data_IF_976624228924
#
_entry.id   IF_976624228924
#
_cell.length_a   1.000
_cell.length_b   1.000
_cell.length_c   1.000
_cell.angle_alpha   90.00
_cell.angle_beta   90.00
_cell.angle_gamma   90.00
#
_symmetry.space_group_name_H-M   'P 1'
#
loop_
_entity.id
_entity.type
_entity.pdbx_description
1 polymer ?
#
# COMPACT_ATOMS: atom_id res chain seq x y z
N UNK A 1 2.58 -53.42 5.29
CA UNK A 1 3.29 -53.14 4.82
C UNK A 1 3.84 -51.10 5.27
N UNK A 2 5.44 -50.93 5.26
CA UNK A 2 5.65 -50.01 6.13
C UNK A 2 5.13 -48.86 6.87
N UNK A 3 5.42 -49.18 7.97
CA UNK A 3 4.99 -48.18 9.30
C UNK A 3 6.32 -47.33 9.71
N UNK A 4 6.49 -46.73 8.79
CA UNK A 4 7.86 -45.57 8.30
C UNK A 4 7.50 -44.08 7.85
N UNK A 5 6.41 -44.20 7.27
CA UNK A 5 5.74 -42.32 7.19
C UNK A 5 4.42 -42.18 7.79
N UNK A 6 4.40 -41.18 8.83
CA UNK A 6 3.07 -40.81 9.42
C UNK A 6 1.57 -40.98 8.37
N UNK A 7 0.51 -40.54 9.56
CA UNK A 7 -0.58 -40.50 8.21
C UNK A 7 -0.59 -39.31 7.07
N UNK A 8 -1.35 -40.20 5.76
CA UNK A 8 -0.86 -39.19 4.80
C UNK A 8 -1.97 -38.04 5.67
N UNK A 9 -1.45 -36.46 5.01
CA UNK A 9 -1.23 -35.09 5.15
C UNK A 9 -2.61 -34.93 4.58
N UNK A 10 -3.85 -34.56 5.20
CA UNK A 10 -4.65 -34.34 4.27
C UNK A 10 -5.16 -32.52 4.81
N UNK A 11 -4.93 -31.99 3.13
CA UNK A 11 -5.36 -30.48 3.55
C UNK A 11 -6.70 -30.36 3.21
N UNK A 12 -6.61 -29.59 4.31
CA UNK A 12 -8.61 -28.95 4.83
C UNK A 12 -8.20 -27.37 4.42
N UNK A 13 -7.38 -26.94 3.54
CA UNK A 13 -7.85 -25.03 3.13
C UNK A 13 -8.66 -25.04 2.01
N UNK A 14 -9.47 -23.94 2.31
CA UNK A 14 -9.97 -23.58 1.02
C UNK A 14 -8.85 -22.84 0.29
N UNK A 15 -8.45 -23.16 -0.65
CA UNK A 15 -7.44 -22.69 -1.13
C UNK A 15 -8.13 -21.21 -2.33
N UNK A 16 -9.14 -21.63 -2.89
CA UNK A 16 -9.64 -20.58 -3.52
C UNK A 16 -9.80 -18.90 -2.99
N UNK A 17 -10.11 -19.03 -1.72
CA UNK A 17 -10.69 -17.85 -0.81
C UNK A 17 -9.14 -17.23 -0.24
N UNK A 18 -8.07 -18.39 -0.20
CA UNK A 18 -6.33 -18.23 0.02
C UNK A 18 -6.00 -17.15 -1.28
N UNK A 19 -5.95 -17.93 -2.47
CA UNK A 19 -5.48 -17.96 -3.61
C UNK A 19 -5.75 -16.34 -4.60
N UNK A 20 -7.52 -15.84 -3.75
CA UNK A 20 -8.11 -14.84 -4.46
C UNK A 20 -7.82 -13.35 -2.99
N UNK A 21 -7.65 -13.47 -1.86
CA UNK A 21 -6.62 -13.19 -0.77
C UNK A 21 -5.50 -12.76 -1.17
N UNK A 22 -4.85 -13.33 -1.55
CA UNK A 22 -3.12 -12.88 -1.95
C UNK A 22 -3.45 -12.17 -3.41
N UNK A 23 -4.36 -12.54 -4.93
CA UNK A 23 -4.23 -11.50 -5.61
C UNK A 23 -4.95 -9.97 -5.14
N UNK A 24 -6.15 -9.73 -4.01
CA UNK A 24 -6.56 -8.90 -3.52
C UNK A 24 -5.49 -7.65 -2.84
N UNK A 25 -4.62 -8.80 -2.04
CA UNK A 25 -3.18 -7.92 -1.46
C UNK A 25 -3.08 -7.33 -2.77
N UNK A 26 -2.25 -7.98 -3.47
CA UNK A 26 -1.30 -7.25 -4.66
C UNK A 26 -2.13 -6.29 -5.51
N UNK A 27 -3.42 -6.16 -5.52
CA UNK A 27 -4.39 -5.12 -6.16
C UNK A 27 -4.66 -3.92 -5.18
N UNK A 28 -4.56 -4.29 -3.89
CA UNK A 28 -4.68 -2.99 -3.08
C UNK A 28 -3.14 -1.93 -3.38
N UNK A 29 -2.40 -2.55 -3.13
CA UNK A 29 -1.59 -1.36 -3.12
C UNK A 29 -0.86 -0.69 -4.48
N UNK A 30 -1.78 -1.39 -5.51
CA UNK A 30 -2.07 -0.44 -7.20
C UNK A 30 -3.12 0.22 -6.95
N UNK A 31 -4.05 0.42 -6.09
CA UNK A 31 -5.36 0.84 -6.46
C UNK A 31 -5.60 2.47 -6.40
N UNK A 32 -5.70 2.99 -7.50
CA UNK A 32 -5.90 4.18 -7.95
C UNK A 32 -7.19 5.19 -7.48
N UNK A 33 -7.98 4.77 -6.45
CA UNK A 33 -8.90 5.52 -5.65
C UNK A 33 -8.18 7.21 -5.21
N UNK A 34 -7.00 6.94 -4.48
CA UNK A 34 -6.14 7.80 -4.34
C UNK A 34 -5.94 9.27 -5.02
N UNK A 35 -6.43 9.14 -6.67
CA UNK A 35 -6.78 10.21 -7.83
C UNK A 35 -7.63 10.50 -8.25
N UNK A 36 -8.97 9.95 -7.31
CA UNK A 36 -10.48 10.47 -7.79
C UNK A 36 -10.71 11.73 -6.97
N UNK A 37 -9.37 12.32 -6.14
CA UNK A 37 -9.86 13.66 -5.29
C UNK A 37 -8.20 14.07 -5.46
N UNK A 38 -7.83 14.44 -6.85
CA UNK A 38 -6.42 15.08 -6.85
C UNK A 38 -6.89 16.44 -6.71
N UNK A 39 -7.80 17.41 -7.32
CA UNK A 39 -7.77 18.70 -7.44
C UNK A 39 -8.55 18.61 -5.91
N UNK A 40 -9.33 18.16 -4.72
CA UNK A 40 -9.77 18.63 -3.67
C UNK A 40 -8.52 18.93 -2.84
N UNK A 41 -8.00 17.29 -3.35
CA UNK A 41 -6.87 17.25 -1.76
C UNK A 41 -5.83 18.49 -2.04
N UNK A 42 -5.64 19.16 -3.64
CA UNK A 42 -4.97 19.77 -3.62
C UNK A 42 -5.01 21.66 -3.01
N UNK A 43 -6.16 21.65 -3.98
CA UNK A 43 -6.89 22.58 -3.09
C UNK A 43 -7.02 22.94 -1.68
N UNK A 44 -7.63 21.67 -0.91
CA UNK A 44 -7.60 21.62 0.77
C UNK A 44 -6.15 22.26 1.48
N UNK A 45 -5.37 21.69 0.54
CA UNK A 45 -3.93 21.97 1.41
C UNK A 45 -3.40 23.09 0.78
N UNK A 46 -3.83 23.96 0.03
CA UNK A 46 -3.26 25.24 -0.22
C UNK A 46 -4.30 25.89 -0.21
N UNK A 47 -5.56 25.95 1.18
CA UNK A 47 -6.47 27.04 1.65
C UNK A 47 -5.66 27.67 2.34
N UNK A 48 -5.88 28.96 2.07
CA UNK A 48 -5.40 29.89 3.06
C UNK A 48 -3.61 30.33 2.88
N UNK A 49 -3.27 29.58 2.15
CA UNK A 49 -1.24 29.65 1.60
C UNK A 49 -1.37 30.66 0.37
N UNK A 50 -0.52 32.24 0.45
CA UNK A 50 -0.59 33.00 -0.29
C UNK A 50 0.65 32.66 -0.54
N UNK A 51 1.73 31.63 0.05
CA UNK A 51 3.31 30.88 -0.18
C UNK A 51 3.12 30.36 -1.56
N UNK A 52 4.35 29.57 -1.45
CA UNK A 52 4.50 28.07 -1.75
C UNK A 52 3.87 27.15 -1.95
N UNK A 53 2.93 27.05 -3.13
CA UNK A 53 1.62 25.94 -3.20
C UNK A 53 2.34 24.48 -3.33
N UNK A 54 1.58 24.04 -2.66
CA UNK A 54 1.76 22.46 -2.84
C UNK A 54 0.95 22.30 -4.42
N UNK A 55 1.56 20.79 -5.38
CA UNK A 55 1.74 20.63 -6.57
C UNK A 55 0.63 19.52 -6.51
N UNK A 56 0.93 18.39 -5.23
CA UNK A 56 0.40 17.22 -5.44
C UNK A 56 -0.34 16.68 -4.07
N UNK A 57 -1.32 16.35 -3.95
CA UNK A 57 -2.04 15.60 -2.92
C UNK A 57 -1.25 14.99 -1.92
N UNK A 58 -1.61 14.92 -1.00
CA UNK A 58 -1.15 14.09 0.04
C UNK A 58 -1.25 12.55 -0.19
N UNK A 59 -2.70 12.16 -0.56
CA UNK A 59 -3.39 11.06 -0.84
C UNK A 59 -1.99 10.35 -1.78
N UNK A 60 -1.43 11.04 -3.38
CA UNK A 60 -0.42 10.54 -3.72
C UNK A 60 0.67 10.01 -3.05
N UNK A 61 1.18 10.87 -2.26
CA UNK A 61 2.52 10.86 -1.30
C UNK A 61 2.34 9.80 -0.69
N UNK A 62 1.62 9.85 0.08
CA UNK A 62 0.97 8.25 0.95
C UNK A 62 1.14 6.97 -0.20
N UNK A 63 0.56 7.26 -1.38
CA UNK A 63 0.38 5.78 -2.25
C UNK A 63 2.21 5.68 -2.11
N UNK A 64 3.26 6.79 -2.95
CA UNK A 64 4.10 6.38 -2.97
C UNK A 64 4.91 6.15 -2.07
N UNK A 65 4.61 6.23 -0.42
CA UNK A 65 5.34 6.15 0.55
C UNK A 65 5.21 4.63 1.06
N UNK A 66 3.67 4.16 0.39
CA UNK A 66 3.13 2.41 0.25
C UNK A 66 4.50 1.49 -0.31
N UNK A 67 4.36 2.57 -1.50
CA UNK A 67 5.20 1.48 -2.48
C UNK A 67 6.92 2.01 -1.96
N UNK A 68 7.32 2.68 -1.56
CA UNK A 68 8.53 2.27 -0.69
C UNK A 68 8.71 1.57 0.49
N UNK A 69 7.84 2.04 1.67
CA UNK A 69 7.55 0.41 2.53
C UNK A 69 7.94 -0.74 2.15
N UNK A 70 6.35 -0.49 1.28
CA UNK A 70 6.20 -2.23 0.70
C UNK A 70 6.74 -3.27 -0.23
N UNK A 71 6.93 -2.55 -1.45
CA UNK A 71 7.81 -3.11 -2.34
C UNK A 71 9.38 -2.63 -2.10
N UNK A 72 9.63 -1.97 -1.29
CA UNK A 72 10.93 -1.85 -0.99
C UNK A 72 12.13 -0.47 -1.95
N UNK A 73 10.84 0.20 -2.83
CA UNK A 73 11.71 0.58 -4.02
C UNK A 73 12.07 2.22 -3.23
N UNK A 74 13.54 2.29 -3.89
CA UNK A 74 14.21 3.62 -3.30
C UNK A 74 13.75 5.02 -4.16
N UNK A 75 13.41 6.24 -3.74
CA UNK A 75 12.86 7.24 -4.16
C UNK A 75 12.71 7.50 -5.59
N UNK A 76 13.90 7.66 -6.04
CA UNK A 76 14.05 7.62 -7.45
C UNK A 76 13.59 7.06 -8.32
N UNK A 77 13.52 5.51 -7.90
CA UNK A 77 12.63 4.06 -8.45
C UNK A 77 11.30 5.06 -8.68
N UNK A 78 11.02 5.60 -7.60
CA UNK A 78 9.19 5.36 -7.37
C UNK A 78 8.96 6.72 -8.22
N UNK A 79 9.65 8.07 -8.33
CA UNK A 79 9.85 8.76 -9.55
C UNK A 79 9.70 8.23 -10.78
N UNK A 80 10.39 7.32 -10.89
CA UNK A 80 10.40 6.80 -12.61
C UNK A 80 9.02 5.58 -12.74
N UNK A 81 8.31 5.23 -11.42
CA UNK A 81 7.27 4.38 -11.70
C UNK A 81 6.48 5.48 -12.20
N UNK A 82 6.19 6.46 -11.02
CA UNK A 82 4.85 7.55 -11.52
C UNK A 82 5.36 8.02 -12.48
N UNK A 83 6.15 8.42 -12.63
CA UNK A 83 6.20 8.91 -14.05
C UNK A 83 5.77 8.08 -15.84
N UNK A 84 6.35 6.69 -15.61
CA UNK A 84 5.55 5.60 -16.59
C UNK A 84 4.07 5.12 -16.10
N UNK A 85 3.75 5.07 -14.25
CA UNK A 85 2.39 4.97 -14.70
C UNK A 85 1.51 5.72 -14.75
N UNK A 86 1.62 7.28 -14.83
CA UNK A 86 0.81 8.78 -15.19
C UNK A 86 1.18 8.66 -16.38
N UNK A 87 1.85 7.87 -17.07
CA UNK A 87 2.12 7.84 -19.06
C UNK A 87 0.83 8.81 -19.62
N UNK A 88 0.74 9.87 -20.64
CA UNK A 88 -0.70 10.13 -21.00
C UNK A 88 -1.89 10.22 -20.02
N UNK A 89 -1.91 10.54 -19.12
CA UNK A 89 -3.27 11.16 -18.19
C UNK A 89 -2.71 12.64 -18.09
N UNK A 90 -1.68 13.49 -18.53
CA UNK A 90 -1.09 14.78 -18.49
C UNK A 90 -1.43 15.10 -16.85
N UNK A 91 -1.62 14.18 -15.91
CA UNK A 91 -0.63 14.56 -14.25
C UNK A 91 0.75 14.90 -14.65
N UNK A 92 0.97 16.04 -13.85
CA UNK A 92 2.16 16.16 -13.31
C UNK A 92 2.86 15.32 -12.07
N UNK A 93 3.94 14.42 -12.30
CA UNK A 93 4.60 13.34 -11.31
C UNK A 93 5.77 14.28 -10.42
N UNK A 94 5.26 14.27 -8.90
CA UNK A 94 6.53 14.48 -7.83
C UNK A 94 8.01 14.47 -8.51
N UNK A 95 9.29 15.48 -8.24
CA UNK A 95 10.19 14.51 -8.59
C UNK A 95 10.90 13.66 -7.13
N UNK A 96 12.16 13.20 -6.89
CA UNK A 96 13.10 12.59 -6.53
C UNK A 96 12.72 13.57 -5.16
N UNK A 97 13.17 14.67 -5.22
CA UNK A 97 13.29 15.69 -3.84
C UNK A 97 12.17 16.31 -2.83
N UNK A 98 10.91 15.84 -3.97
CA UNK A 98 9.20 16.10 -3.37
C UNK A 98 8.97 15.26 -2.67
N UNK A 99 9.27 13.96 -3.28
CA UNK A 99 9.08 12.63 -2.79
C UNK A 99 9.85 12.03 -1.37
N UNK A 100 10.85 12.87 -1.25
CA UNK A 100 11.79 12.05 -0.08
C UNK A 100 11.66 13.22 1.08
N UNK A 101 11.38 14.15 0.89
CA UNK A 101 10.77 15.63 1.60
C UNK A 101 9.36 15.33 2.16
N UNK A 102 8.72 15.16 1.18
CA UNK A 102 7.05 14.56 2.05
C UNK A 102 6.84 13.59 2.50
N UNK A 103 7.98 12.16 2.06
CA UNK A 103 7.53 11.50 2.88
C UNK A 103 7.85 11.29 3.96
N UNK A 104 9.40 11.58 4.27
CA UNK A 104 9.96 11.97 5.98
C UNK A 104 8.71 12.88 6.57
N UNK A 105 8.50 13.80 5.81
CA UNK A 105 7.31 14.61 6.92
C UNK A 105 6.02 14.08 7.01
N UNK A 106 5.59 12.93 6.19
CA UNK A 106 4.62 12.12 7.01
C UNK A 106 4.56 11.49 8.51
N UNK A 107 3.67 12.21 8.61
CA UNK A 107 3.27 11.74 10.14
C UNK A 107 2.50 10.27 9.87
N UNK A 108 3.09 8.72 10.31
CA UNK A 108 1.85 8.32 10.20
C UNK A 108 1.01 7.90 11.29
N UNK A 109 0.48 8.27 12.02
CA UNK A 109 -0.55 7.56 12.76
C UNK A 109 -1.41 6.22 12.13
N UNK A 110 -0.67 5.42 12.45
CA UNK A 110 -1.29 4.19 11.76
C UNK A 110 -2.62 4.36 12.87
N UNK A 111 -3.79 4.98 13.00
CA UNK A 111 -5.23 4.50 13.23
C UNK A 111 -5.46 3.08 12.13
N UNK A 112 -5.03 2.13 12.88
CA UNK A 112 -5.11 0.59 12.66
C UNK A 112 -6.83 0.37 13.14
N UNK A 113 -7.72 0.58 12.31
CA UNK A 113 -9.16 0.78 12.77
C UNK A 113 -9.12 -0.96 11.86
N UNK A 114 -9.05 -1.47 12.67
CA UNK A 114 -9.42 -2.60 13.52
C UNK A 114 -10.44 -2.89 13.88
N UNK A 115 -11.58 -3.20 13.27
CA UNK A 115 -13.17 -3.71 13.49
C UNK A 115 -12.28 -4.40 14.62
N UNK A 116 -12.79 -4.32 16.04
CA UNK A 116 -12.77 -5.11 17.27
C UNK A 116 -13.01 -6.54 16.89
N UNK A 117 -12.08 -7.32 16.37
CA UNK A 117 -12.46 -8.57 16.65
C UNK A 117 -11.02 -9.13 16.59
N UNK A 118 -10.56 -10.08 17.23
CA UNK A 118 -9.24 -10.77 17.66
C UNK A 118 -8.45 -10.94 16.17
N UNK A 119 -7.50 -10.07 15.84
CA UNK A 119 -6.50 -9.51 14.84
C UNK A 119 -5.33 -10.56 15.20
N UNK A 120 -4.89 -11.74 14.88
CA UNK A 120 -3.40 -12.02 14.86
C UNK A 120 -2.45 -12.09 14.17
N UNK A 121 -1.43 -10.82 14.02
CA UNK A 121 -0.82 -10.61 12.86
C UNK A 121 0.55 -11.38 13.27
N UNK A 122 0.83 -12.16 12.51
CA UNK A 122 2.34 -12.56 12.45
C UNK A 122 2.81 -12.28 11.49
N UNK A 123 3.65 -11.16 11.64
CA UNK A 123 5.11 -10.63 10.76
C UNK A 123 6.28 -11.73 10.79
N UNK A 124 6.71 -12.36 9.67
CA UNK A 124 7.60 -12.86 9.76
C UNK A 124 8.65 -12.47 8.27
N UNK A 125 9.64 -12.67 8.25
CA UNK A 125 10.87 -12.47 7.07
C UNK A 125 9.78 -12.50 5.47
N UNK A 126 8.67 -13.58 5.16
CA UNK A 126 8.50 -13.41 3.87
C UNK A 126 7.25 -12.96 3.79
N UNK A 127 6.83 -12.13 4.94
CA UNK A 127 5.65 -11.17 4.40
C UNK A 127 4.56 -10.97 5.76
N UNK A 128 3.62 -9.93 5.67
CA UNK A 128 2.44 -9.94 7.01
C UNK A 128 1.31 -10.81 6.46
N UNK A 129 1.37 -12.07 7.34
CA UNK A 129 -0.01 -13.31 7.39
C UNK A 129 -0.86 -12.67 8.27
N UNK A 130 -2.23 -12.40 7.79
CA UNK A 130 -3.22 -12.22 8.57
C UNK A 130 -4.41 -13.26 8.97
N UNK A 131 -4.45 -13.73 10.21
CA UNK A 131 -5.79 -14.80 10.18
C UNK A 131 -6.50 -14.44 10.94
N UNK A 132 -8.16 -14.90 10.58
CA UNK A 132 -9.06 -15.14 11.35
C UNK A 132 -9.55 -15.91 11.97
N UNK A 133 -9.53 -16.18 13.67
CA UNK A 133 -9.43 -17.15 14.01
C UNK A 133 -11.47 -17.18 14.61
N UNK A 134 -11.68 -18.44 13.97
CA UNK A 134 -13.15 -17.72 13.92
C UNK A 134 -13.83 -18.89 13.11
N UNK A 135 -13.23 -20.13 12.93
CA UNK A 135 -13.64 -21.84 12.02
C UNK A 135 -12.69 -22.89 12.61
#
# INVERSE_FOLDING_TARGET
MSGRWGKKYVDKRDWRSSDQNLVDRGAFFLDHSVLEKWKEGVDMLNEGKYVRQYEFPDGLIYWAAMQHAVLGMPYRQIEGYLKKYFEGTGLRVPDYTTLFRRIRALKFDLEICLEKKELVVAVDSTGIKVSHRGE
#
